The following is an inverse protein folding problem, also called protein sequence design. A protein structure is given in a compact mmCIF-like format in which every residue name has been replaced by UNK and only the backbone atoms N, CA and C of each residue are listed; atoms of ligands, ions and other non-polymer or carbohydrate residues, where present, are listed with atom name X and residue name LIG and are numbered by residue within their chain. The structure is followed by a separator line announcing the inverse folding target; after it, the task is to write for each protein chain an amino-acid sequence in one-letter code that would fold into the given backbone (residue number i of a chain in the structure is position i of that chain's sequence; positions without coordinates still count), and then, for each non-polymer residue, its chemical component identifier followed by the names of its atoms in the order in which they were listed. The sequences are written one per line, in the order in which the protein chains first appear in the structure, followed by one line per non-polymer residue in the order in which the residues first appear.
data_IF_661119736371
#
_entry.id   IF_661119736371
#
_cell.length_a   1.000
_cell.length_b   1.000
_cell.length_c   1.000
_cell.angle_alpha   90.00
_cell.angle_beta   90.00
_cell.angle_gamma   90.00
#
_symmetry.space_group_name_H-M   'P 1'
#
loop_
_entity.id
_entity.type
_entity.pdbx_description
1 polymer ?
#
# COMPACT_ATOMS: atom_id res chain seq x y z
N UNK A 1 4.07 -8.44 18.22
CA UNK A 1 4.12 -7.91 16.56
C UNK A 1 2.53 -8.74 16.55
N UNK A 2 1.57 -7.67 15.79
CA UNK A 2 0.20 -8.15 15.16
C UNK A 2 0.31 -9.15 14.07
N UNK A 3 0.16 -10.02 13.92
CA UNK A 3 -0.01 -11.39 12.52
C UNK A 3 -0.61 -11.16 11.82
N UNK A 4 -1.36 -11.43 11.03
CA UNK A 4 -2.36 -11.06 9.89
C UNK A 4 -2.32 -12.15 9.01
N UNK A 5 -3.22 -13.01 8.81
CA UNK A 5 -3.09 -14.12 7.63
C UNK A 5 -4.12 -13.21 6.14
N UNK A 6 -2.99 -13.16 5.38
CA UNK A 6 -3.53 -12.82 4.07
C UNK A 6 -4.42 -13.53 3.14
N UNK A 7 -5.15 -14.66 3.45
CA UNK A 7 -5.79 -15.35 2.92
C UNK A 7 -7.59 -15.49 3.40
N UNK A 8 -7.52 -14.47 4.81
CA UNK A 8 -9.15 -13.97 4.66
C UNK A 8 -9.74 -13.20 3.79
N UNK A 9 -10.87 -13.05 4.25
CA UNK A 9 -11.98 -12.61 3.38
C UNK A 9 -11.76 -12.78 2.21
N UNK A 10 -11.53 -11.78 0.79
CA UNK A 10 -11.46 -12.10 -0.50
C UNK A 10 -10.42 -12.70 -0.95
N UNK A 11 -9.08 -12.84 0.04
CA UNK A 11 -7.95 -12.93 0.21
C UNK A 11 -7.17 -12.26 -1.26
N UNK A 12 -6.97 -11.56 -1.45
CA UNK A 12 -6.44 -10.15 -2.74
C UNK A 12 -5.36 -9.68 -1.55
N UNK A 13 -5.54 -8.37 -2.60
CA UNK A 13 -4.17 -6.92 -2.34
C UNK A 13 -4.82 -6.45 -0.89
N UNK A 14 -6.25 -5.81 -0.59
CA UNK A 14 -6.52 -5.33 -0.27
C UNK A 14 -6.45 -5.64 1.35
N UNK A 15 -6.27 -6.69 1.51
CA UNK A 15 -5.76 -6.35 3.58
C UNK A 15 -4.06 -6.52 3.38
N UNK A 16 -3.66 -6.04 2.82
CA UNK A 16 -2.38 -6.23 2.88
C UNK A 16 -2.24 -4.33 2.70
N UNK A 17 -2.97 -3.64 2.05
CA UNK A 17 -2.98 -2.36 1.65
C UNK A 17 -4.06 -1.49 2.76
N UNK A 18 -4.69 -2.23 3.21
CA UNK A 18 -5.42 -1.69 4.77
C UNK A 18 -4.47 -1.90 6.05
N UNK A 19 -3.73 -2.95 5.71
CA UNK A 19 -2.58 -3.34 6.97
C UNK A 19 -1.70 -2.25 6.41
N UNK A 20 -0.99 -2.19 5.76
CA UNK A 20 0.30 -0.70 5.46
C UNK A 20 -0.52 0.27 5.96
N UNK A 21 -1.59 0.60 5.61
CA UNK A 21 -2.18 1.80 6.42
C UNK A 21 -2.46 2.29 7.46
N UNK A 22 -2.91 0.95 7.94
CA UNK A 22 -3.32 1.04 9.64
C UNK A 22 -2.10 0.89 10.57
N UNK A 23 -0.47 0.57 10.20
CA UNK A 23 0.33 0.49 10.85
C UNK A 23 1.21 1.51 10.79
N UNK A 24 1.14 2.48 9.57
CA UNK A 24 1.29 3.51 9.49
C UNK A 24 0.56 4.48 10.68
N UNK A 25 -0.33 4.71 10.34
CA UNK A 25 -1.63 5.23 11.74
C UNK A 25 -1.47 5.03 12.80
N UNK A 26 -0.81 3.93 13.43
CA UNK A 26 -0.86 3.26 14.46
C UNK A 26 0.63 3.61 14.86
N UNK A 27 1.64 3.41 14.64
CA UNK A 27 2.90 2.91 14.71
C UNK A 27 3.13 1.31 15.09
N UNK A 28 1.95 0.59 14.80
CA UNK A 28 2.27 -0.60 15.21
C UNK A 28 2.94 -1.78 13.62
N UNK A 29 3.85 -2.15 14.54
CA UNK A 29 4.44 -3.41 13.41
C UNK A 29 3.57 -4.22 13.00
N UNK A 30 3.97 -4.77 12.15
CA UNK A 30 2.76 -6.49 11.64
C UNK A 30 3.97 -7.27 10.64
N UNK A 31 3.13 -8.53 10.96
CA UNK A 31 3.44 -9.66 9.84
C UNK A 31 2.29 -10.25 9.45
N UNK A 32 2.28 -10.22 8.14
CA UNK A 32 1.22 -10.82 7.47
C UNK A 32 1.24 -12.20 6.74
N UNK A 33 1.00 -12.77 6.19
CA UNK A 33 1.41 -14.27 5.90
C UNK A 33 0.63 -14.44 4.63
N UNK A 34 0.26 -15.71 4.00
CA UNK A 34 -0.37 -16.39 3.20
C UNK A 34 -1.05 -15.43 2.24
N UNK A 35 0.12 -14.43 1.81
CA UNK A 35 -0.30 -12.95 0.49
C UNK A 35 -0.82 -13.88 -0.51
N UNK A 36 -2.28 -13.61 -0.89
CA UNK A 36 -3.31 -13.68 -2.16
C UNK A 36 -2.31 -15.55 -2.36
N UNK A 37 -2.92 -16.24 -0.93
CA UNK A 37 -2.14 -17.55 -1.22
C UNK A 37 -3.73 -18.50 -2.61
N UNK A 38 -4.60 -17.56 -2.64
CA UNK A 38 -5.94 -18.32 -3.52
C UNK A 38 -6.01 -17.96 -4.82
N UNK A 39 -4.98 -16.96 -5.15
CA UNK A 39 -4.56 -16.32 -6.51
C UNK A 39 -4.15 -17.46 -7.44
N UNK A 40 -4.28 -17.20 -8.64
CA UNK A 40 -3.66 -17.86 -10.09
C UNK A 40 -1.78 -17.50 -9.81
N UNK A 41 -1.94 -16.31 -9.23
CA UNK A 41 -0.09 -15.88 -8.90
C UNK A 41 -0.32 -15.24 -7.68
N UNK A 42 -0.01 -16.40 -6.80
CA UNK A 42 0.40 -15.94 -5.53
C UNK A 42 1.50 -14.98 -5.28
N UNK A 43 0.90 -14.65 -3.79
CA UNK A 43 1.94 -13.50 -3.36
C UNK A 43 2.24 -12.05 -3.71
N UNK A 44 2.97 -11.40 -3.56
CA UNK A 44 3.43 -9.71 -4.00
C UNK A 44 3.38 -9.62 -5.71
N UNK A 45 2.83 -9.22 -6.33
CA UNK A 45 2.98 -8.61 -7.59
C UNK A 45 3.13 -7.55 -7.76
N UNK A 46 3.96 -6.97 -8.54
CA UNK A 46 4.93 -5.21 -8.80
C UNK A 46 3.57 -4.27 -7.98
N UNK A 47 2.59 -4.22 -8.23
CA UNK A 47 1.65 -2.98 -7.41
C UNK A 47 1.39 -3.16 -6.47
N UNK A 48 1.63 -4.46 -5.61
CA UNK A 48 2.25 -4.53 -4.06
C UNK A 48 3.21 -4.21 -4.21
N UNK A 49 3.88 -4.49 -4.65
CA UNK A 49 5.84 -3.95 -3.70
C UNK A 49 5.38 -2.39 -4.03
N UNK A 50 4.58 -1.96 -5.34
CA UNK A 50 4.91 -0.02 -5.44
C UNK A 50 3.89 0.25 -4.02
N UNK A 51 3.29 -0.50 -3.31
CA UNK A 51 2.26 0.34 -2.05
C UNK A 51 3.07 -0.38 -1.18
N UNK A 52 3.72 -1.83 -0.91
CA UNK A 52 4.30 -1.47 0.04
C UNK A 52 6.06 -0.75 0.39
N UNK A 53 6.85 -0.29 -0.83
CA UNK A 53 7.69 0.44 -0.91
C UNK A 53 7.23 2.26 -0.75
N UNK A 54 6.13 2.28 -1.36
CA UNK A 54 5.66 3.77 -1.28
C UNK A 54 5.25 3.38 0.24
N UNK A 55 4.41 2.79 1.15
CA UNK A 55 4.32 2.94 2.56
C UNK A 55 5.56 3.01 3.21
N UNK A 56 6.63 2.23 3.16
CA UNK A 56 8.00 2.30 3.95
C UNK A 56 8.52 3.38 3.37
N UNK A 57 8.67 4.33 2.69
CA UNK A 57 9.32 5.61 2.19
C UNK A 57 8.28 6.86 3.00
N UNK A 58 6.86 7.09 2.67
CA UNK A 58 6.57 7.57 3.90
C UNK A 58 6.71 7.39 4.82
N UNK A 59 6.57 6.31 5.42
CA UNK A 59 6.94 5.86 7.11
C UNK A 59 8.47 5.73 7.76
N UNK A 60 9.52 5.74 6.39
CA UNK A 60 10.61 5.43 6.99
C UNK A 60 10.84 4.13 7.57
N UNK A 61 9.96 2.89 6.96
CA UNK A 61 9.80 1.72 7.66
C UNK A 61 10.85 0.88 7.82
N UNK A 62 11.33 -0.37 8.06
CA UNK A 62 11.98 -1.67 7.71
C UNK A 62 11.19 -2.46 6.88
N UNK A 63 11.34 -3.38 6.26
CA UNK A 63 10.72 -4.10 5.47
C UNK A 63 11.32 -5.63 5.55
N UNK A 64 10.94 -6.52 5.31
CA UNK A 64 11.54 -7.89 5.28
C UNK A 64 10.68 -9.09 4.63
N UNK A 65 10.37 -8.85 3.37
CA UNK A 65 9.45 -10.25 2.13
C UNK A 65 9.19 -9.45 0.94
N UNK A 66 10.11 -8.28 1.07
CA UNK A 66 9.48 -7.35 -0.76
C UNK A 66 10.32 -7.86 -1.76
N UNK A 67 9.60 -8.76 -1.82
CA UNK A 67 9.79 -9.08 -3.28
C UNK A 67 8.64 -9.99 -4.01
N UNK A 68 8.56 -10.22 -5.07
CA UNK A 68 8.19 -10.42 -6.44
C UNK A 68 7.36 -12.07 -5.90
N UNK A 69 6.09 -12.14 -5.82
CA UNK A 69 5.53 -13.69 -5.22
C UNK A 69 6.17 -14.07 -4.15
N UNK A 70 6.49 -13.17 -3.25
CA UNK A 70 6.87 -13.26 -1.49
C UNK A 70 5.31 -13.55 -0.70
N UNK A 71 5.16 -14.58 -0.37
CA UNK A 71 4.20 -14.62 0.07
C UNK A 71 3.73 -13.97 2.55
N UNK A 72 4.82 -13.84 2.84
CA UNK A 72 5.08 -13.32 4.00
C UNK A 72 5.78 -11.67 3.55
N UNK A 73 5.30 -10.82 4.56
CA UNK A 73 5.70 -9.53 5.24
C UNK A 73 6.15 -8.89 6.19
N UNK A 74 7.15 -8.60 6.63
CA UNK A 74 7.00 -7.94 7.94
C UNK A 74 7.04 -6.40 8.30
N UNK A 75 6.76 -5.64 8.20
CA UNK A 75 6.49 -4.08 8.32
C UNK A 75 6.53 -3.15 9.53
N UNK A 76 7.52 -2.70 9.75
CA UNK A 76 7.89 -1.78 11.25
C UNK A 76 8.00 -0.65 10.45
N UNK A 77 6.95 0.45 11.16
CA UNK A 77 6.47 1.60 10.97
C UNK A 77 7.57 2.54 11.60
N UNK A 78 8.12 3.38 11.45
CA UNK A 78 8.98 4.67 12.60
C UNK A 78 8.18 5.90 12.16
N UNK A 79 8.99 6.97 11.81
CA UNK A 79 8.08 8.00 11.82
C UNK A 79 7.95 8.79 10.21
N UNK A 80 5.87 8.83 10.35
CA UNK A 80 5.46 9.18 8.69
C UNK A 80 6.07 10.82 8.68
N UNK A 81 6.37 10.97 7.44
CA UNK A 81 6.55 12.49 6.83
C UNK A 81 5.72 12.95 5.80
N UNK A 82 6.00 13.71 5.19
CA UNK A 82 5.10 14.78 4.52
C UNK A 82 5.94 14.82 3.20
N UNK A 83 6.35 16.22 2.89
CA UNK A 83 7.27 16.60 1.64
C UNK A 83 7.06 16.03 0.56
N UNK A 84 7.89 15.83 -0.74
CA UNK A 84 7.27 15.71 -2.09
C UNK A 84 8.20 14.30 -1.81
N UNK A 85 6.34 13.26 -2.32
CA UNK A 85 6.86 12.03 -2.58
C UNK A 85 6.21 11.47 -3.77
N UNK A 86 7.49 10.78 -5.37
CA UNK A 86 6.57 10.04 -6.08
C UNK A 86 6.71 8.30 -5.75
N UNK A 87 5.73 8.34 -6.61
CA UNK A 87 5.58 6.59 -6.59
C UNK A 87 5.12 5.96 -7.92
N UNK A 88 5.92 5.17 -8.26
CA UNK A 88 5.39 4.14 -9.47
C UNK A 88 5.21 2.59 -9.63
N UNK A 89 4.47 2.46 -9.77
CA UNK A 89 3.85 0.71 -9.87
C UNK A 89 4.68 0.06 -10.82
N UNK A 90 5.70 0.34 -11.45
CA UNK A 90 6.45 -0.39 -12.16
C UNK A 90 5.82 -0.92 -13.41
N UNK A 91 4.80 -0.67 -14.18
CA UNK A 91 3.92 -0.58 -14.92
C UNK A 91 2.70 -0.08 -15.08
N UNK A 92 1.56 -0.76 -15.92
CA UNK A 92 0.20 -0.74 -16.04
C UNK A 92 -0.67 -0.51 -14.21
N UNK A 93 0.24 -1.36 -13.68
CA UNK A 93 -0.41 -1.46 -12.11
C UNK A 93 -1.05 0.06 -11.63
N UNK A 94 -2.40 -0.01 -10.82
CA UNK A 94 -3.07 0.96 -10.58
C UNK A 94 -2.14 1.91 -9.44
N UNK A 95 -1.90 3.16 -10.11
CA UNK A 95 -2.01 4.20 -8.99
C UNK A 95 -3.00 4.71 -8.08
N UNK A 96 -4.42 4.53 -8.80
CA UNK A 96 -4.95 4.71 -7.57
C UNK A 96 -5.41 3.58 -5.92
N UNK A 97 -4.95 2.54 -6.11
CA UNK A 97 -4.52 1.98 -4.72
C UNK A 97 -3.48 2.03 -4.08
N UNK A 98 -2.34 2.45 -5.25
CA UNK A 98 -1.41 3.29 -4.22
C UNK A 98 -1.59 4.31 -3.45
N UNK A 99 -2.14 5.33 -3.83
CA UNK A 99 -2.31 6.56 -3.72
C UNK A 99 -3.69 6.32 -2.21
N UNK A 100 -4.59 5.28 -2.20
CA UNK A 100 -5.15 4.98 -1.04
C UNK A 100 -4.94 4.46 -0.27
N UNK A 101 -3.39 4.00 -0.62
CA UNK A 101 -2.88 2.82 1.03
C UNK A 101 -1.85 4.47 1.47
N UNK A 102 -1.44 5.55 0.64
CA UNK A 102 -0.67 6.29 1.34
C UNK A 102 -1.24 7.69 1.86
N UNK A 103 -2.80 7.41 1.72
CA UNK A 103 -3.54 8.83 1.49
C UNK A 103 -3.98 9.53 3.03
N UNK A 104 -4.16 8.10 3.99
CA UNK A 104 -4.49 8.22 5.04
C UNK A 104 -3.51 8.54 6.31
N UNK A 105 -2.37 7.55 5.99
CA UNK A 105 -1.32 7.84 6.83
C UNK A 105 -0.78 9.38 6.94
N UNK A 106 -0.51 9.43 5.55
CA UNK A 106 0.02 11.26 5.31
C UNK A 106 -1.42 12.18 5.29
N UNK A 107 -2.46 12.35 6.24
CA UNK A 107 -3.16 12.93 6.37
C UNK A 107 -3.24 12.77 7.80
N UNK A 108 -3.11 12.01 8.63
CA UNK A 108 -3.54 11.52 10.18
C UNK A 108 -2.18 11.06 10.83
N UNK A 109 -1.21 10.68 10.39
CA UNK A 109 0.03 10.73 11.24
C UNK A 109 1.08 11.56 10.87
N UNK A 110 1.19 12.85 10.06
CA UNK A 110 1.92 13.69 9.89
C UNK A 110 0.93 15.34 9.74
N UNK A 111 1.82 16.49 10.58
CA UNK A 111 1.12 17.35 10.05
C UNK A 111 1.65 18.18 8.90
N UNK A 112 2.62 17.84 8.61
CA UNK A 112 3.70 18.06 6.99
C UNK A 112 2.90 18.01 6.18
N UNK A 113 2.65 19.46 4.82
CA UNK A 113 2.00 18.78 3.87
C UNK A 113 3.05 18.27 3.08
N UNK A 114 2.16 17.24 1.85
CA UNK A 114 2.63 16.43 1.28
C UNK A 114 2.14 16.83 -0.23
N UNK A 115 3.06 16.51 -1.47
CA UNK A 115 2.90 16.74 -3.16
C UNK A 115 3.28 15.27 -3.11
N UNK A 116 2.30 14.95 -4.20
CA UNK A 116 2.45 13.38 -4.22
C UNK A 116 2.70 13.36 -5.72
N UNK A 117 3.48 12.65 -6.39
CA UNK A 117 3.42 12.29 -8.03
C UNK A 117 3.37 10.56 -7.88
N UNK A 118 2.47 10.43 -9.19
CA UNK A 118 2.38 9.13 -9.35
C UNK A 118 2.35 8.62 -10.78
N UNK A 119 3.15 7.38 -11.19
CA UNK A 119 3.37 6.81 -12.57
C UNK A 119 3.20 5.07 -12.72
N UNK A 120 1.67 5.13 -13.09
CA UNK A 120 1.24 3.96 -13.58
C UNK A 120 -0.19 4.16 -14.22
N UNK A 121 -0.97 3.35 -13.86
CA UNK A 121 -2.02 2.78 -15.03
C UNK A 121 -2.98 3.74 -13.75
N UNK A 122 -4.22 4.64 -14.60
CA UNK A 122 -5.39 5.00 -13.95
C UNK A 122 -6.66 4.48 -14.09
N UNK A 123 -6.78 3.77 -14.70
CA UNK A 123 -8.43 3.19 -14.97
C UNK A 123 -8.32 1.58 -15.25
N UNK A 124 -8.16 0.94 -14.13
CA UNK A 124 -7.67 -0.73 -13.93
C UNK A 124 -8.70 -1.57 -13.48
N UNK A 125 -9.29 -2.79 -13.84
CA UNK A 125 -9.93 -3.80 -13.42
C UNK A 125 -9.66 -3.77 -11.82
N UNK A 126 -10.77 -3.61 -11.34
CA UNK A 126 -10.84 -3.95 -10.19
C UNK A 126 -10.34 -3.21 -9.11
N UNK A 127 -9.63 -1.59 -9.81
CA UNK A 127 -9.81 -0.70 -8.98
C UNK A 127 -10.26 0.57 -8.97
N UNK A 128 -10.95 1.51 -8.36
CA UNK A 128 -11.36 3.11 -8.60
C UNK A 128 -10.45 3.53 -9.68
N UNK A 129 -10.98 3.68 -10.73
CA UNK A 129 -10.92 5.00 -11.76
C UNK A 129 -10.36 6.60 -11.56
N UNK A 130 -9.45 7.02 -11.61
CA UNK A 130 -9.09 8.13 -11.53
C UNK A 130 -10.09 9.47 -11.60
N UNK A 131 -10.87 9.14 -12.06
CA UNK A 131 -12.07 10.30 -12.13
C UNK A 131 -13.07 10.26 -11.16
N UNK A 132 -13.61 8.97 -10.51
CA UNK A 132 -13.93 8.69 -9.48
C UNK A 132 -13.44 9.33 -7.99
N UNK A 133 -11.78 8.76 -7.79
CA UNK A 133 -10.97 9.51 -6.85
C UNK A 133 -11.15 11.49 -7.08
N UNK A 134 -11.22 12.36 -8.39
CA UNK A 134 -11.63 13.12 -8.36
C UNK A 134 -12.55 13.75 -8.23
N UNK A 135 -13.48 13.21 -8.37
CA UNK A 135 -15.19 13.48 -8.79
C UNK A 135 -15.44 13.27 -7.50
N UNK A 136 -15.87 11.95 -6.82
CA UNK A 136 -16.36 11.67 -5.56
C UNK A 136 -15.20 11.11 -4.39
N UNK A 137 -14.12 11.03 -4.53
CA UNK A 137 -13.82 10.67 -3.01
C UNK A 137 -13.16 11.85 -2.40
N UNK A 138 -12.36 12.27 -3.28
CA UNK A 138 -11.21 13.87 -2.91
C UNK A 138 -12.16 15.03 -2.73
N UNK A 139 -13.79 14.95 -3.13
CA UNK A 139 -14.00 16.76 -3.52
C UNK A 139 -14.00 17.58 -2.21
#
# INVERSE_FOLDING_TARGET
MLTIDGSMGEGGGQILRSALALSLVTSLPFCITNIRRGRAKPGLMRQHLAAVRGAAAIGSAEISGDALGSTELVFRPSTVRGGAHAFATGGAGSTTLVFQTVLYPLLLATDEPSTLGFEGGTHNPMAPPFDFLEGAFLP
#
